data_IF_922863302200
#
_entry.id   IF_922863302200
#
_cell.length_a   1.000
_cell.length_b   1.000
_cell.length_c   1.000
_cell.angle_alpha   90.00
_cell.angle_beta   90.00
_cell.angle_gamma   90.00
#
_symmetry.space_group_name_H-M   'P 1'
#
loop_
_entity.id
_entity.type
_entity.pdbx_description
1 polymer ?
#
# COMPACT_ATOMS: atom_id res chain seq x y z
N UNK A 1 2.09 -20.67 2.60
CA UNK A 1 1.13 -20.61 3.74
C UNK A 1 0.88 -18.95 3.47
N UNK A 2 -0.38 -18.32 2.57
CA UNK A 2 -1.11 -16.68 2.88
C UNK A 2 -0.51 -16.17 3.98
N UNK A 3 -0.23 -16.06 5.14
CA UNK A 3 0.93 -15.71 5.92
C UNK A 3 1.90 -15.38 5.90
N UNK A 4 2.18 -16.40 5.38
CA UNK A 4 4.66 -16.41 5.44
C UNK A 4 4.42 -15.37 3.79
N UNK A 5 3.66 -15.09 3.10
CA UNK A 5 3.96 -14.69 1.95
C UNK A 5 3.88 -13.06 2.44
N UNK A 6 2.75 -12.22 3.06
CA UNK A 6 1.82 -11.17 3.88
C UNK A 6 3.63 -10.95 4.24
N UNK A 7 3.96 -11.67 5.43
CA UNK A 7 4.91 -11.07 6.31
C UNK A 7 6.32 -10.63 5.55
N UNK A 8 6.31 -11.51 4.26
CA UNK A 8 7.56 -11.17 3.23
C UNK A 8 7.47 -9.88 2.61
N UNK A 9 6.44 -9.80 2.19
CA UNK A 9 6.06 -8.69 1.26
C UNK A 9 5.96 -7.09 2.50
N UNK A 10 5.60 -7.24 3.49
CA UNK A 10 6.26 -5.96 4.57
C UNK A 10 7.44 -5.80 5.14
N UNK A 11 8.07 -7.07 4.99
CA UNK A 11 9.42 -6.92 5.28
C UNK A 11 10.29 -6.27 4.58
N UNK A 12 9.93 -6.64 3.07
CA UNK A 12 10.61 -5.43 1.57
C UNK A 12 10.31 -4.24 1.75
N UNK A 13 9.14 -3.82 2.33
CA UNK A 13 8.51 -2.26 2.74
C UNK A 13 9.40 -1.85 3.36
N UNK A 14 10.14 -2.25 4.20
CA UNK A 14 11.05 -1.64 5.51
C UNK A 14 12.58 -1.45 5.08
N UNK A 15 12.64 -2.09 3.82
CA UNK A 15 13.85 -1.72 3.31
C UNK A 15 14.92 -0.23 2.69
N UNK A 16 15.95 -0.08 3.18
CA UNK A 16 16.59 1.02 2.46
C UNK A 16 16.33 1.30 1.23
N UNK A 17 16.56 0.55 0.61
CA UNK A 17 16.73 0.58 -1.03
C UNK A 17 15.21 0.61 -1.87
N UNK A 18 15.28 1.71 -2.78
CA UNK A 18 13.91 1.68 -3.09
C UNK A 18 13.46 0.79 -4.26
N UNK A 19 14.19 -0.15 -4.91
CA UNK A 19 13.96 -0.87 -5.81
C UNK A 19 13.46 -2.22 -5.05
N UNK A 20 14.03 -2.58 -3.98
CA UNK A 20 13.42 -3.54 -2.93
C UNK A 20 11.95 -3.48 -2.62
N UNK A 21 11.94 -2.13 -2.43
CA UNK A 21 10.16 -1.30 -1.99
C UNK A 21 9.27 -1.77 -3.06
N UNK A 22 9.78 -1.99 -4.59
CA UNK A 22 8.83 -1.70 -5.42
C UNK A 22 7.77 -3.51 -5.86
N UNK A 23 9.04 -4.07 -5.85
CA UNK A 23 8.57 -5.19 -5.61
C UNK A 23 7.47 -6.00 -4.68
N UNK A 24 7.52 -5.85 -3.33
CA UNK A 24 6.02 -5.87 -2.78
C UNK A 24 4.85 -5.27 -2.96
N UNK A 25 5.06 -3.99 -3.81
CA UNK A 25 3.40 -3.42 -4.87
C UNK A 25 3.26 -4.18 -5.81
N UNK A 26 4.07 -4.37 -6.42
CA UNK A 26 3.59 -5.76 -7.63
C UNK A 26 3.19 -6.94 -6.94
N UNK A 27 3.73 -7.10 -6.25
CA UNK A 27 3.46 -8.84 -5.77
C UNK A 27 1.92 -8.27 -4.91
N UNK A 28 1.51 -7.29 -4.39
CA UNK A 28 0.68 -7.11 -3.70
C UNK A 28 -0.44 -6.94 -5.17
N UNK A 29 -0.07 -6.22 -5.68
CA UNK A 29 -1.13 -6.53 -6.99
C UNK A 29 -1.77 -8.22 -7.71
N UNK A 30 -0.54 -8.72 -7.61
CA UNK A 30 -0.65 -10.14 -8.10
C UNK A 30 -1.59 -10.76 -7.25
N UNK A 31 -1.67 -10.56 -6.01
CA UNK A 31 -1.86 -10.93 -4.56
C UNK A 31 -3.67 -10.47 -4.56
N UNK A 32 -3.98 -9.38 -4.95
CA UNK A 32 -5.33 -8.70 -5.25
C UNK A 32 -6.37 -9.75 -6.15
N UNK A 33 -5.53 -10.00 -7.52
CA UNK A 33 -6.02 -10.53 -8.45
C UNK A 33 -6.72 -11.74 -8.01
N UNK A 34 -5.68 -12.70 -7.60
CA UNK A 34 -6.34 -13.98 -7.03
C UNK A 34 -6.80 -14.14 -5.69
N UNK A 35 -7.05 -13.24 -5.03
CA UNK A 35 -7.89 -13.28 -3.15
C UNK A 35 -8.75 -12.66 -3.55
N UNK A 36 -9.23 -11.53 -4.59
CA UNK A 36 -10.23 -10.72 -4.79
C UNK A 36 -10.11 -9.45 -3.65
N UNK A 37 -10.84 -8.39 -4.44
CA UNK A 37 -10.92 -6.96 -3.89
C UNK A 37 -11.41 -6.92 -2.28
N UNK A 38 -11.94 -8.19 -1.77
CA UNK A 38 -12.39 -8.33 -0.16
C UNK A 38 -11.67 -8.07 1.10
N UNK A 39 -10.46 -9.23 0.01
CA UNK A 39 -8.70 -8.86 0.69
C UNK A 39 -8.44 -8.10 1.41
N UNK A 40 -8.43 -7.14 -0.12
CA UNK A 40 -7.63 -5.62 -0.38
C UNK A 40 -7.83 -4.72 1.07
N UNK A 41 -9.50 -4.99 0.97
CA UNK A 41 -10.11 -3.87 1.69
C UNK A 41 -10.25 -3.95 2.25
N UNK A 42 -10.27 -5.06 3.19
CA UNK A 42 -10.06 -5.63 5.16
C UNK A 42 -8.52 -5.47 5.24
N UNK A 43 -7.58 -6.25 4.84
CA UNK A 43 -6.56 -6.33 4.99
C UNK A 43 -5.09 -5.13 4.87
N UNK A 44 -5.32 -4.85 3.27
CA UNK A 44 -4.34 -4.17 2.64
C UNK A 44 -4.24 -2.77 2.98
N UNK A 45 -5.57 -2.13 3.09
CA UNK A 45 -6.10 -0.88 3.40
C UNK A 45 -5.54 -0.55 4.73
N UNK A 46 -6.20 -1.08 6.12
CA UNK A 46 -5.46 -0.57 6.94
C UNK A 46 -4.52 -0.52 7.52
N UNK A 47 -3.69 -1.56 6.62
CA UNK A 47 -2.17 -1.42 6.99
C UNK A 47 -1.25 -0.42 6.64
N UNK A 48 -1.14 0.22 5.17
CA UNK A 48 -1.24 1.02 4.14
C UNK A 48 -1.36 2.35 5.53
N UNK A 49 -2.80 2.28 5.25
CA UNK A 49 -3.25 3.57 6.30
C UNK A 49 -2.10 4.03 7.33
N UNK A 50 -1.79 2.57 8.14
CA UNK A 50 -0.78 2.96 9.50
C UNK A 50 0.54 3.33 9.16
N UNK A 51 0.73 2.92 8.20
CA UNK A 51 2.30 3.64 7.12
C UNK A 51 2.44 4.73 7.22
N UNK A 52 1.11 5.25 7.34
CA UNK A 52 0.97 7.56 7.38
C UNK A 52 1.37 7.55 8.59
N UNK A 53 1.72 6.77 9.77
CA UNK A 53 2.03 7.19 10.73
C UNK A 53 3.66 7.55 11.11
N UNK A 54 4.24 6.74 10.38
CA UNK A 54 5.62 6.49 10.15
C UNK A 54 6.35 7.70 9.63
N UNK A 55 7.56 7.68 10.79
CA UNK A 55 8.72 8.50 10.59
C UNK A 55 9.13 9.38 9.50
N UNK A 56 9.71 8.01 8.83
CA UNK A 56 10.52 7.54 7.51
C UNK A 56 9.87 7.84 6.22
N UNK A 57 10.57 9.55 5.75
CA UNK A 57 9.68 9.98 4.34
C UNK A 57 9.39 8.53 3.16
N UNK A 58 10.82 7.77 3.35
CA UNK A 58 10.89 6.51 2.73
C UNK A 58 9.31 5.79 2.14
N UNK A 59 9.47 5.45 3.61
CA UNK A 59 7.73 4.63 3.79
C UNK A 59 6.18 5.55 2.79
N UNK A 60 6.84 6.77 3.50
CA UNK A 60 5.41 7.41 2.55
C UNK A 60 5.68 7.66 1.22
N UNK A 61 6.64 7.57 0.25
CA UNK A 61 6.52 7.49 -0.74
C UNK A 61 6.21 6.07 -1.27
N UNK A 62 6.68 5.08 -0.78
CA UNK A 62 6.44 3.93 -1.18
C UNK A 62 4.97 3.44 -1.47
N UNK A 63 3.96 4.52 0.31
CA UNK A 63 2.78 3.72 0.30
C UNK A 63 2.13 4.68 -1.24
N UNK A 64 2.24 5.68 -1.29
CA UNK A 64 2.10 6.88 -2.40
C UNK A 64 2.05 5.36 -4.08
N UNK A 65 3.09 4.76 -4.15
CA UNK A 65 3.28 4.04 -4.79
C UNK A 65 2.35 2.76 -4.77
N UNK A 66 2.38 2.34 -3.64
CA UNK A 66 1.04 1.27 -3.58
C UNK A 66 -0.06 1.62 -3.83
N UNK A 67 -0.77 2.80 -3.40
CA UNK A 67 -1.93 3.35 -3.56
C UNK A 67 -2.42 3.77 -5.24
N UNK A 68 -1.33 4.20 -5.92
CA UNK A 68 -1.43 4.18 -7.54
C UNK A 68 -1.12 2.78 -7.98
N UNK A 69 -0.69 1.72 -7.39
CA UNK A 69 -0.74 0.61 -8.07
C UNK A 69 -2.20 -0.46 -7.71
N UNK A 70 -2.86 -0.11 -6.31
CA UNK A 70 -3.99 -0.63 -6.07
C UNK A 70 -4.79 0.21 -6.20
N UNK A 71 -5.04 1.13 -6.99
CA UNK A 71 -6.21 1.96 -7.18
C UNK A 71 -7.25 1.28 -8.39
N UNK A 72 -6.60 0.85 -9.50
CA UNK A 72 -7.40 -0.02 -10.40
C UNK A 72 -8.05 -1.60 -9.50
N UNK A 73 -7.67 -1.72 -9.07
CA UNK A 73 -8.11 -2.74 -7.80
C UNK A 73 -8.75 -3.19 -6.55
N UNK A 74 -9.16 -1.77 -6.56
CA UNK A 74 -10.08 -1.47 -5.05
C UNK A 74 -11.42 -1.36 -5.41
N UNK A 75 -12.24 -1.78 -4.25
CA UNK A 75 -13.34 -0.81 -4.53
C UNK A 75 -13.59 0.79 -4.82
N UNK A 76 -14.68 1.39 -5.79
CA UNK A 76 -14.86 2.66 -5.87
C UNK A 76 -15.32 3.38 -4.34
N UNK A 77 -15.86 2.57 -3.64
CA UNK A 77 -15.98 3.31 -2.22
C UNK A 77 -14.90 3.72 -1.26
N UNK A 78 -14.26 2.40 -1.32
CA UNK A 78 -12.84 2.31 -0.37
C UNK A 78 -11.62 3.36 -1.31
N UNK A 79 -11.76 3.70 -2.49
CA UNK A 79 -11.37 3.87 -3.03
C UNK A 79 -11.22 5.76 -2.69
N UNK A 80 -12.31 5.81 -3.01
CA UNK A 80 -13.12 7.25 -2.76
C UNK A 80 -12.90 8.06 -1.32
N UNK A 81 -13.67 7.18 -0.39
CA UNK A 81 -13.07 7.87 0.86
C UNK A 81 -12.07 7.37 1.82
N UNK A 82 -11.34 6.34 1.41
CA UNK A 82 -9.91 6.19 2.06
C UNK A 82 -8.55 6.47 1.27
N UNK A 83 -8.35 6.38 0.00
CA UNK A 83 -7.53 6.26 -0.79
C UNK A 83 -6.90 8.21 -0.90
N UNK A 84 -8.17 8.54 -1.81
CA UNK A 84 -7.89 9.93 -1.85
C UNK A 84 -7.69 10.90 -1.06
N UNK A 85 -8.42 11.02 0.38
CA UNK A 85 -8.06 11.74 1.22
C UNK A 85 -6.51 11.29 1.73
N UNK A 86 -5.95 10.15 1.61
CA UNK A 86 -4.47 10.00 1.70
C UNK A 86 -3.39 10.62 0.77
N UNK A 87 -3.97 10.64 -0.37
CA UNK A 87 -2.83 10.73 -1.36
C UNK A 87 -2.94 12.87 -1.94
N UNK A 88 -4.09 12.79 -1.09
CA UNK A 88 -3.94 14.60 -0.95
C UNK A 88 -3.66 15.16 0.28
N UNK A 89 -4.04 14.49 1.30
CA UNK A 89 -2.81 14.94 2.81
C UNK A 89 -1.48 14.73 2.64
N UNK A 90 -1.07 14.20 1.73
CA UNK A 90 0.21 13.46 1.04
C UNK A 90 1.27 15.13 0.36
N UNK A 91 0.29 15.55 -0.43
CA UNK A 91 0.74 16.50 -0.81
C UNK A 91 1.19 17.81 -0.24
N UNK A 92 0.26 17.89 0.72
CA UNK A 92 0.68 19.10 1.67
C UNK A 92 1.25 19.33 2.74
N UNK A 93 2.01 18.08 2.48
CA UNK A 93 3.32 17.42 3.68
C UNK A 93 4.37 17.52 2.63
N UNK A 94 4.64 17.94 1.20
CA UNK A 94 5.73 18.04 0.45
C UNK A 94 6.10 19.64 0.27
N UNK A 95 5.36 20.34 0.39
CA UNK A 95 6.44 21.84 0.98
C UNK A 95 6.45 22.02 2.58
#
# INVERSE_FOLDING_TARGET
>A
TLPTVEATIWRMMMDSVWSVRRAPVDATVELTKIVGTDWCDNTVVPRVLGLRTEKSYLLRSTLLDFVAALAPHMSQDTLGKRCVPCCIGYSCLWE
#
